data_IF_122264129921
#
_entry.id   IF_122264129921
#
_cell.length_a   1.000
_cell.length_b   1.000
_cell.length_c   1.000
_cell.angle_alpha   90.00
_cell.angle_beta   90.00
_cell.angle_gamma   90.00
#
_symmetry.space_group_name_H-M   'P 1'
#
loop_
_entity.id
_entity.type
_entity.pdbx_description
1 polymer ?
#
# COMPACT_ATOMS: atom_id res chain seq x y z
N UNK A 1 9.46 -1.45 -4.69
CA UNK A 1 8.31 -1.39 -3.74
C UNK A 1 7.74 -0.34 -2.89
N UNK A 2 7.49 0.83 -2.99
CA UNK A 2 6.71 1.23 -2.08
C UNK A 2 6.72 0.90 -0.51
N UNK A 3 7.24 1.84 0.57
CA UNK A 3 6.86 1.25 1.83
C UNK A 3 5.85 1.16 2.39
N UNK A 4 5.44 0.92 3.21
CA UNK A 4 4.34 0.68 4.18
C UNK A 4 3.82 2.55 4.71
N UNK A 5 5.00 2.71 5.28
CA UNK A 5 4.76 4.51 5.11
C UNK A 5 5.00 5.57 4.26
N UNK A 6 5.44 5.59 2.77
CA UNK A 6 5.14 6.09 2.10
C UNK A 6 3.48 5.92 1.49
N UNK A 7 2.90 4.91 1.47
CA UNK A 7 1.65 4.73 1.31
C UNK A 7 0.70 5.38 1.77
N UNK A 8 0.56 4.97 3.29
CA UNK A 8 0.53 5.72 4.39
C UNK A 8 0.36 7.30 4.10
N UNK A 9 1.18 7.67 4.09
CA UNK A 9 1.67 9.37 3.70
C UNK A 9 0.80 10.23 2.37
N UNK A 10 1.10 9.43 1.27
CA UNK A 10 0.57 9.74 0.83
C UNK A 10 -1.72 9.57 0.95
N UNK A 11 -1.87 8.56 1.28
CA UNK A 11 -3.10 8.58 1.91
C UNK A 11 -3.53 9.63 3.24
N UNK A 12 -2.88 9.93 4.05
CA UNK A 12 -2.60 10.90 5.01
C UNK A 12 -2.70 12.35 4.11
N UNK A 13 -1.82 12.58 3.49
CA UNK A 13 -1.64 14.07 2.83
C UNK A 13 -3.48 13.88 1.73
N UNK A 14 -3.63 13.35 1.37
CA UNK A 14 -4.93 12.95 0.24
C UNK A 14 -5.83 13.29 0.95
N UNK A 15 -6.07 13.00 2.41
CA UNK A 15 -7.52 13.55 2.96
C UNK A 15 -7.05 14.89 2.71
N UNK A 16 -6.37 16.02 3.51
CA UNK A 16 -5.97 17.45 3.20
C UNK A 16 -6.29 17.48 2.02
N UNK A 17 -5.80 17.65 1.29
CA UNK A 17 -6.08 17.43 -0.14
C UNK A 17 -7.51 17.64 -0.97
N UNK A 18 -8.29 16.49 -0.67
CA UNK A 18 -9.57 16.21 -0.51
C UNK A 18 -10.74 16.88 0.40
N UNK A 19 -9.81 17.62 1.57
CA UNK A 19 -10.27 18.52 2.86
C UNK A 19 -10.69 20.26 1.65
N UNK A 20 -9.68 20.10 1.05
CA UNK A 20 -9.46 21.27 0.65
C UNK A 20 -10.15 22.05 -0.53
N UNK A 21 -10.75 20.41 -1.27
CA UNK A 21 -11.67 20.12 -2.44
C UNK A 21 -13.29 20.38 -1.98
N UNK A 22 -13.46 20.28 -0.51
CA UNK A 22 -14.89 20.28 -0.17
C UNK A 22 -15.43 18.84 -0.61
N UNK A 23 -14.66 17.40 -0.94
CA UNK A 23 -14.92 16.38 -1.03
C UNK A 23 -15.99 16.24 0.16
N UNK A 24 -17.05 14.84 0.08
CA UNK A 24 -17.96 15.00 0.98
C UNK A 24 -17.20 13.46 1.34
N UNK A 25 -16.63 12.51 0.48
CA UNK A 25 -16.46 11.69 1.07
C UNK A 25 -15.03 11.90 2.66
N UNK A 26 -15.04 12.97 2.71
CA UNK A 26 -13.82 13.32 4.04
C UNK A 26 -13.82 12.83 5.28
N UNK A 27 -15.53 12.65 5.81
CA UNK A 27 -15.92 12.59 6.68
C UNK A 27 -16.52 11.25 7.08
N UNK A 28 -16.02 10.55 5.62
CA UNK A 28 -16.32 9.11 5.77
C UNK A 28 -14.94 8.50 6.01
N UNK A 29 -13.82 8.99 5.07
CA UNK A 29 -12.60 8.40 5.88
C UNK A 29 -12.45 8.87 7.32
N UNK A 30 -12.54 9.99 7.76
CA UNK A 30 -11.89 10.07 9.15
C UNK A 30 -12.85 9.55 9.98
N UNK A 31 -13.87 9.09 9.99
CA UNK A 31 -15.00 8.01 10.85
C UNK A 31 -13.95 6.45 10.59
N UNK A 32 -13.57 5.98 9.50
CA UNK A 32 -13.19 5.00 9.20
C UNK A 32 -11.56 5.24 8.73
N UNK A 33 -10.57 5.74 9.54
CA UNK A 33 -9.38 6.10 9.07
C UNK A 33 -8.47 4.41 9.18
N UNK A 34 -8.77 3.66 10.31
CA UNK A 34 -7.61 2.40 10.24
C UNK A 34 -8.15 1.42 8.55
N UNK A 35 -8.98 1.59 8.39
CA UNK A 35 -9.33 0.77 7.20
C UNK A 35 -9.14 1.53 5.57
N UNK A 36 -9.67 2.86 6.04
CA UNK A 36 -8.77 3.55 4.72
C UNK A 36 -7.27 3.30 4.47
N UNK A 37 -6.57 3.56 5.68
CA UNK A 37 -4.82 3.19 5.67
C UNK A 37 -4.49 1.62 5.62
N UNK A 38 -5.75 0.95 5.90
CA UNK A 38 -5.34 -0.62 5.48
C UNK A 38 -5.28 -0.30 4.18
N UNK A 39 -6.58 0.34 3.14
CA UNK A 39 -6.85 0.08 2.02
C UNK A 39 -5.14 0.58 0.89
N UNK A 40 -4.90 1.88 1.54
CA UNK A 40 -3.85 2.42 0.97
C UNK A 40 -2.43 1.17 0.81
N UNK A 41 -2.45 0.54 1.49
CA UNK A 41 -1.15 -0.83 2.37
C UNK A 41 -1.91 -1.95 1.38
N UNK A 42 -2.30 -2.31 2.51
CA UNK A 42 -2.95 -3.70 2.03
C UNK A 42 -3.86 -4.07 0.85
N UNK A 43 -4.23 -2.73 0.33
CA UNK A 43 -5.31 -3.03 -0.28
C UNK A 43 -4.60 -3.59 -1.93
N UNK A 44 -3.24 -3.05 -1.92
CA UNK A 44 -2.26 -3.45 -3.32
C UNK A 44 -1.31 -4.57 -2.90
N UNK A 45 -0.46 -4.47 -2.01
CA UNK A 45 0.73 -5.31 -1.01
C UNK A 45 0.22 -6.67 -0.44
N UNK A 46 -0.82 -7.28 -1.57
CA UNK A 46 -1.14 -8.45 -1.31
C UNK A 46 -0.16 -9.76 -0.80
N UNK A 47 1.34 -9.71 -1.46
CA UNK A 47 2.16 -10.36 -0.89
C UNK A 47 3.13 -9.97 0.37
N UNK A 48 2.42 -9.21 1.87
CA UNK A 48 2.75 -9.27 2.69
C UNK A 48 2.84 -10.35 3.79
N UNK A 49 3.57 -11.03 3.43
CA UNK A 49 4.04 -12.43 4.08
C UNK A 49 5.22 -12.45 4.54
N UNK A 50 5.79 -13.69 5.48
CA UNK A 50 6.91 -13.83 5.56
C UNK A 50 7.65 -14.37 4.32
N UNK A 51 8.93 -14.45 4.14
CA UNK A 51 9.79 -14.94 3.19
C UNK A 51 10.61 -16.09 3.87
N UNK A 52 10.71 -16.41 5.27
CA UNK A 52 11.38 -17.04 6.10
C UNK A 52 10.64 -17.54 7.21
N UNK A 53 11.48 -18.39 7.83
CA UNK A 53 11.39 -18.14 9.06
C UNK A 53 12.76 -18.65 9.56
N UNK A 54 13.36 -17.58 10.95
CA UNK A 54 14.32 -18.42 11.46
C UNK A 54 14.59 -19.26 11.86
N UNK A 55 15.32 -20.20 11.47
CA UNK A 55 16.06 -21.48 12.43
C UNK A 55 15.96 -21.45 14.29
N UNK A 56 16.80 -20.59 14.44
CA UNK A 56 16.82 -20.16 15.50
C UNK A 56 15.72 -20.13 17.02
N UNK A 57 15.30 -19.28 16.42
CA UNK A 57 14.22 -18.65 17.20
C UNK A 57 12.69 -18.75 16.80
N UNK A 58 12.46 -19.56 15.93
CA UNK A 58 10.99 -19.84 15.20
C UNK A 58 10.07 -18.87 14.56
N UNK A 59 10.99 -17.97 14.71
CA UNK A 59 10.51 -16.67 13.91
C UNK A 59 10.04 -16.60 12.69
N UNK A 60 9.51 -15.99 12.47
CA UNK A 60 8.98 -16.12 11.23
C UNK A 60 9.52 -14.29 10.41
N UNK A 61 10.19 -13.74 9.19
CA UNK A 61 11.04 -13.33 9.03
C UNK A 61 10.91 -12.61 7.49
N UNK A 62 11.01 -11.80 7.29
CA UNK A 62 11.86 -11.18 5.65
C UNK A 62 10.34 -10.42 5.14
N UNK A 63 10.22 -10.60 4.35
CA UNK A 63 9.13 -9.81 3.19
C UNK A 63 8.81 -10.63 1.56
N UNK A 64 8.02 -11.33 1.72
CA UNK A 64 7.76 -12.20 0.43
C UNK A 64 8.26 -11.94 -0.96
N UNK A 65 8.62 -10.93 -0.97
CA UNK A 65 9.40 -10.72 -2.54
C UNK A 65 10.93 -10.46 -2.67
N UNK A 66 11.36 -10.21 -1.35
CA UNK A 66 12.81 -10.27 -1.10
C UNK A 66 14.01 -11.08 -0.49
N UNK A 67 14.57 -11.39 -1.09
CA UNK A 67 15.78 -11.77 -1.06
C UNK A 67 15.95 -12.00 0.07
N UNK A 68 16.61 -13.30 0.72
CA UNK A 68 16.86 -13.20 2.64
C UNK A 68 18.15 -14.58 2.31
N UNK A 69 19.10 -14.70 2.30
CA UNK A 69 19.87 -15.55 2.76
C UNK A 69 19.97 -16.12 4.19
N UNK A 70 20.09 -15.02 4.86
CA UNK A 70 20.23 -15.48 6.55
C UNK A 70 18.90 -14.79 7.82
N UNK A 71 18.91 -14.89 8.97
CA UNK A 71 17.77 -14.20 9.47
C UNK A 71 18.55 -12.87 10.19
N UNK A 72 17.59 -12.19 10.20
CA UNK A 72 17.35 -10.54 10.43
C UNK A 72 17.96 -10.27 12.01
N UNK A 73 16.94 -11.65 12.49
CA UNK A 73 17.01 -11.49 14.22
C UNK A 73 18.67 -12.29 14.48
N UNK A 74 19.26 -13.32 14.29
CA UNK A 74 20.59 -13.85 14.50
C UNK A 74 21.50 -13.91 13.82
N UNK A 75 21.22 -13.73 12.73
CA UNK A 75 22.43 -13.85 11.47
C UNK A 75 22.58 -15.36 11.03
N UNK A 76 21.90 -16.22 11.61
CA UNK A 76 21.68 -17.56 11.74
C UNK A 76 21.09 -18.24 10.04
N UNK A 77 20.42 -19.77 10.51
CA UNK A 77 19.84 -19.91 9.21
C UNK A 77 18.69 -20.17 9.18
N UNK A 78 18.22 -19.72 8.06
CA UNK A 78 16.66 -19.86 7.70
C UNK A 78 16.22 -20.54 7.18
N UNK A 79 14.78 -21.28 7.21
CA UNK A 79 13.79 -22.17 6.54
C UNK A 79 12.86 -21.31 5.67
N UNK A 80 12.75 -21.35 4.57
CA UNK A 80 12.08 -20.76 3.08
C UNK A 80 10.14 -21.14 3.77
N UNK A 81 9.35 -19.88 3.60
CA UNK A 81 8.21 -19.79 4.44
C UNK A 81 7.10 -20.30 3.00
N UNK A 82 6.13 -21.10 3.44
CA UNK A 82 5.29 -21.16 2.28
C UNK A 82 3.64 -20.73 2.58
N UNK A 83 2.66 -20.44 2.21
CA UNK A 83 0.92 -20.83 2.64
C UNK A 83 0.51 -22.10 2.25
N UNK A 84 0.69 -23.08 3.21
CA UNK A 84 0.05 -23.88 2.72
C UNK A 84 -1.69 -23.79 2.84
N UNK A 85 -2.52 -24.41 1.24
CA UNK A 85 -3.65 -24.37 0.91
C UNK A 85 -3.87 -25.18 -0.16
N UNK A 86 -5.22 -25.87 0.20
CA UNK A 86 -5.51 -26.70 -0.91
C UNK A 86 -4.62 -27.87 -1.00
N UNK A 87 -3.53 -28.28 -0.14
CA UNK A 87 -2.63 -29.63 -0.42
C UNK A 87 -1.63 -29.45 -1.11
N UNK A 88 -1.48 -27.90 -1.20
CA UNK A 88 -0.61 -26.90 -1.97
C UNK A 88 0.25 -25.75 -1.28
N UNK A 89 1.51 -26.35 -1.38
CA UNK A 89 2.39 -25.06 -0.66
C UNK A 89 2.53 -23.69 -1.86
N UNK A 90 2.46 -22.42 -1.39
CA UNK A 90 2.76 -21.38 -2.19
C UNK A 90 3.79 -20.13 -1.38
N UNK A 91 4.90 -20.39 -2.51
CA UNK A 91 5.63 -18.98 -1.85
C UNK A 91 5.28 -17.62 -2.40
N UNK A 92 5.37 -16.79 -1.33
CA UNK A 92 4.93 -15.76 -1.59
C UNK A 92 5.36 -14.51 -2.73
N UNK A 93 6.39 -15.46 -3.58
CA UNK A 93 7.27 -14.81 -4.63
C UNK A 93 5.28 -15.47 -5.96
N UNK A 94 5.00 -16.47 -5.71
CA UNK A 94 3.98 -17.16 -6.40
C UNK A 94 2.81 -16.86 -6.40
N UNK A 95 2.17 -16.47 -4.80
CA UNK A 95 0.82 -15.54 -4.57
C UNK A 95 1.61 -13.91 -5.39
N UNK A 96 2.45 -13.14 -5.22
CA UNK A 96 2.72 -12.01 -6.09
C UNK A 96 2.67 -12.12 -7.82
N UNK A 97 3.19 -13.21 -8.26
CA UNK A 97 2.59 -13.23 -9.71
C UNK A 97 1.20 -13.91 -10.01
N UNK A 98 0.26 -14.34 -8.49
CA UNK A 98 -0.84 -14.44 -9.43
C UNK A 98 -2.26 -13.57 -8.67
N UNK A 99 -1.36 -12.15 -7.96
CA UNK A 99 -2.41 -11.72 -7.68
C UNK A 99 -1.83 -9.98 -7.44
N UNK A 100 -0.90 -10.00 -7.49
CA UNK A 100 -0.43 -8.35 -7.74
C UNK A 100 -0.65 -7.40 -8.74
N UNK A 101 -0.71 -8.00 -9.74
CA UNK A 101 -1.34 -7.15 -11.31
C UNK A 101 -3.22 -7.22 -10.74
N UNK A 102 -3.07 -8.01 -10.60
CA UNK A 102 -5.16 -7.64 -10.31
C UNK A 102 -5.34 -6.85 -9.05
N UNK A 103 -4.35 -6.27 -8.10
CA UNK A 103 -4.77 -5.54 -6.80
C UNK A 103 -4.31 -4.10 -6.97
N UNK A 104 -3.17 -4.11 -8.05
CA UNK A 104 -2.43 -2.89 -8.46
C UNK A 104 -3.54 -2.13 -10.09
N UNK A 105 -4.04 -3.05 -10.72
CA UNK A 105 -4.74 -2.82 -11.80
C UNK A 105 -3.48 -2.68 -13.50
N UNK A 106 -3.26 -1.21 -13.15
CA UNK A 106 -2.93 0.00 -13.95
C UNK A 106 -1.17 -0.72 -14.15
N UNK A 107 -0.46 -1.54 -13.54
CA UNK A 107 0.45 -2.36 -13.69
C UNK A 107 1.08 -3.37 -12.71
N UNK A 108 1.40 -4.15 -13.02
CA UNK A 108 2.32 -5.37 -11.97
C UNK A 108 1.53 -6.77 -12.21
N UNK A 109 0.55 -6.51 -13.94
CA UNK A 109 0.29 -7.92 -14.48
C UNK A 109 1.50 -8.44 -14.86
N UNK A 110 1.72 -9.96 -15.43
CA UNK A 110 3.16 -10.44 -15.73
C UNK A 110 2.54 -10.21 -17.44
N UNK A 111 4.06 -10.30 -17.84
CA UNK A 111 4.40 -9.85 -19.32
C UNK A 111 3.40 -10.55 -20.15
N UNK A 112 2.76 -11.56 -20.05
CA UNK A 112 2.15 -12.47 -20.46
C UNK A 112 0.49 -11.95 -21.26
N UNK A 113 0.02 -11.30 -19.13
CA UNK A 113 -1.09 -11.08 -18.88
C UNK A 113 -1.34 -9.53 -19.26
N UNK A 114 -0.52 -8.56 -19.66
CA UNK A 114 -0.44 -7.04 -19.55
C UNK A 114 -1.80 -6.61 -20.49
N UNK A 115 -2.25 -7.45 -20.93
CA UNK A 115 -3.82 -7.05 -21.92
C UNK A 115 -4.91 -6.71 -20.85
N UNK A 116 -4.55 -7.55 -19.68
CA UNK A 116 -5.41 -7.25 -18.29
C UNK A 116 -5.73 -6.11 -17.52
N UNK A 117 -4.46 -5.17 -17.86
CA UNK A 117 -4.25 -3.88 -17.37
C UNK A 117 -5.49 -3.09 -17.33
N UNK A 118 -5.55 -2.06 -16.51
CA UNK A 118 -6.55 -1.14 -16.74
C UNK A 118 -5.42 0.03 -17.05
N UNK A 119 -6.21 0.84 -18.39
CA UNK A 119 -5.39 2.01 -18.57
C UNK A 119 -5.87 3.29 -17.87
N UNK A 120 -4.74 3.85 -17.67
CA UNK A 120 -5.05 4.89 -16.39
C UNK A 120 -6.05 5.68 -17.09
N UNK A 121 -6.45 6.13 -17.70
CA UNK A 121 -7.86 7.15 -18.42
C UNK A 121 -8.71 6.35 -18.15
N UNK A 122 -8.83 5.05 -17.94
CA UNK A 122 -10.42 4.47 -17.33
C UNK A 122 -10.12 4.01 -16.41
N UNK A 123 -9.44 4.64 -15.29
CA UNK A 123 -8.90 4.17 -13.87
C UNK A 123 -9.99 4.76 -13.17
N UNK A 124 -10.70 5.72 -13.47
CA UNK A 124 -11.72 6.58 -12.74
C UNK A 124 -13.03 5.49 -12.91
N UNK A 125 -13.08 5.20 -14.08
CA UNK A 125 -14.41 4.30 -14.46
C UNK A 125 -14.19 3.09 -13.64
N UNK A 126 -13.05 2.20 -13.50
CA UNK A 126 -13.08 1.07 -13.00
C UNK A 126 -13.57 1.29 -11.37
N UNK A 127 -12.67 2.04 -10.53
CA UNK A 127 -12.75 2.93 -9.28
C UNK A 127 -14.80 3.09 -8.91
N UNK A 128 -15.41 3.77 -9.76
CA UNK A 128 -16.26 4.12 -10.14
C UNK A 128 -17.21 3.25 -10.09
N UNK A 129 -17.49 1.70 -10.94
CA UNK A 129 -18.02 0.77 -10.67
C UNK A 129 -17.68 -0.55 -9.89
N UNK A 130 -16.20 -0.43 -9.24
CA UNK A 130 -16.12 -1.06 -8.13
C UNK A 130 -17.05 -0.27 -6.67
N UNK A 131 -16.59 0.95 -6.59
CA UNK A 131 -17.56 1.78 -5.30
C UNK A 131 -19.13 1.51 -5.49
N UNK A 132 -19.65 1.56 -6.76
CA UNK A 132 -21.02 1.06 -6.72
C UNK A 132 -21.34 -0.22 -6.57
N UNK A 133 -20.75 -1.20 -6.94
CA UNK A 133 -20.56 -2.41 -6.41
C UNK A 133 -20.69 -2.92 -5.44
N UNK A 134 -19.94 -2.11 -4.27
CA UNK A 134 -19.43 -1.66 -3.04
C UNK A 134 -20.96 -1.53 -2.18
N UNK A 135 -21.17 -0.43 -2.66
CA UNK A 135 -22.80 -0.41 -2.12
C UNK A 135 -23.70 -1.10 -2.20
N UNK A 136 -23.98 -1.83 -3.71
CA UNK A 136 -25.15 -3.02 -3.58
C UNK A 136 -24.89 -4.04 -3.17
N UNK A 137 -23.23 -4.48 -2.65
CA UNK A 137 -22.80 -5.72 -1.85
C UNK A 137 -23.02 -5.79 -0.55
N UNK A 138 -22.85 -4.70 -0.36
CA UNK A 138 -22.32 -4.31 1.10
C UNK A 138 -23.33 -2.68 1.82
N UNK A 139 -24.60 -3.07 1.77
CA UNK A 139 -25.46 -1.99 1.99
C UNK A 139 -24.93 -1.16 3.18
N UNK A 140 -24.66 -0.45 3.61
CA UNK A 140 -23.95 0.89 4.92
C UNK A 140 -22.61 0.85 5.21
N UNK A 141 -21.38 -0.46 4.84
CA UNK A 141 -20.66 -0.93 5.04
C UNK A 141 -19.54 0.33 4.70
N UNK A 142 -19.46 1.54 5.62
CA UNK A 142 -18.66 2.43 5.14
C UNK A 142 -17.46 2.09 5.12
N UNK A 143 -16.69 1.10 6.06
CA UNK A 143 -15.73 0.39 6.36
C UNK A 143 -14.81 0.13 5.16
N UNK A 144 -15.52 -0.61 4.55
CA UNK A 144 -15.25 -0.90 3.07
C UNK A 144 -15.30 -0.07 1.91
N UNK A 145 -16.00 0.88 2.43
CA UNK A 145 -16.10 2.26 1.46
C UNK A 145 -14.68 3.14 1.40
N UNK A 146 -14.41 3.03 3.13
CA UNK A 146 -13.11 3.98 2.86
C UNK A 146 -11.94 2.82 2.67
N UNK A 147 -11.73 1.80 3.08
CA UNK A 147 -11.07 0.89 2.53
C UNK A 147 -10.46 1.22 0.86
N UNK A 148 -11.55 0.90 0.01
CA UNK A 148 -11.54 1.05 -1.02
C UNK A 148 -10.92 2.72 -1.90
N UNK A 149 -11.52 3.58 -0.96
CA UNK A 149 -10.19 5.19 -0.77
C UNK A 149 -8.71 4.73 -0.85
N UNK A 150 -9.00 4.30 0.13
CA UNK A 150 -7.52 3.79 0.41
C UNK A 150 -6.65 2.77 -0.88
N UNK A 151 -7.29 2.27 -1.46
CA UNK A 151 -7.09 1.53 -2.05
C UNK A 151 -6.11 2.31 -3.44
N UNK A 152 -7.98 3.37 -3.97
CA UNK A 152 -7.21 4.12 -4.70
C UNK A 152 -6.48 5.10 -4.95
N UNK A 153 -6.02 5.58 -3.17
CA UNK A 153 -4.94 6.24 -3.13
C UNK A 153 -3.66 5.40 -3.22
N UNK A 154 -3.85 4.00 -3.02
CA UNK A 154 -2.41 3.22 -3.43
C UNK A 154 -2.25 3.35 -4.66
N UNK A 155 -2.80 2.77 -5.60
CA UNK A 155 -2.72 2.65 -6.67
C UNK A 155 -1.99 3.87 -7.41
N UNK A 156 -2.81 4.71 -7.64
CA UNK A 156 -1.87 6.54 -7.91
C UNK A 156 -0.64 6.84 -7.16
N UNK A 157 -0.83 7.00 -5.80
CA UNK A 157 0.73 6.95 -5.29
C UNK A 157 1.53 5.89 -5.88
N UNK A 158 0.92 4.69 -5.82
CA UNK A 158 2.66 3.95 -6.48
C UNK A 158 3.17 4.32 -8.04
N UNK A 159 1.77 4.72 -8.77
CA UNK A 159 2.32 4.38 -9.99
C UNK A 159 2.58 5.96 -10.71
N UNK A 160 2.78 6.84 -9.57
CA UNK A 160 3.39 7.95 -9.69
C UNK A 160 4.45 7.71 -9.50
N UNK A 161 4.90 7.73 -8.31
CA UNK A 161 6.28 7.13 -7.60
C UNK A 161 7.31 6.39 -8.35
N UNK A 162 6.14 5.56 -9.06
CA UNK A 162 7.36 4.57 -9.74
C UNK A 162 7.25 4.91 -11.46
N UNK A 163 6.83 6.08 -11.54
CA UNK A 163 6.80 6.52 -12.90
C UNK A 163 6.48 5.17 -13.82
N UNK A 164 5.00 4.69 -13.10
CA UNK A 164 4.06 4.17 -14.08
C UNK A 164 3.33 5.19 -15.34
N UNK A 165 3.07 6.41 -14.69
CA UNK A 165 2.20 7.59 -14.73
C UNK A 165 3.34 8.57 -14.10
N UNK A 166 3.09 9.68 -15.69
CA UNK A 166 3.78 10.94 -15.11
C UNK A 166 3.06 11.70 -14.27
N UNK A 167 3.78 13.13 -13.87
CA UNK A 167 3.12 14.13 -12.80
C UNK A 167 3.88 14.07 -11.81
N UNK A 168 4.85 13.20 -11.25
CA UNK A 168 5.60 13.71 -10.08
C UNK A 168 7.33 14.22 -10.49
N UNK A 169 7.44 15.33 -9.97
CA UNK A 169 9.02 15.74 -10.23
C UNK A 169 9.80 15.37 -8.63
N UNK A 170 10.25 14.46 -8.58
CA UNK A 170 11.32 13.68 -7.76
C UNK A 170 12.82 13.01 -8.59
N UNK A 171 13.66 13.69 -8.15
CA UNK A 171 14.99 13.19 -8.52
C UNK A 171 15.99 12.93 -7.59
N UNK A 172 16.12 11.66 -6.64
CA UNK A 172 16.84 11.84 -5.69
C UNK A 172 18.13 11.36 -5.90
N UNK A 173 19.10 10.12 -5.22
CA UNK A 173 20.18 9.64 -5.47
C UNK A 173 19.96 8.42 -6.68
N UNK A 174 20.34 8.67 -8.03
CA UNK A 174 20.60 8.08 -9.10
C UNK A 174 19.04 7.55 -10.07
N UNK A 175 18.10 8.66 -9.46
CA UNK A 175 16.38 8.32 -10.07
C UNK A 175 15.78 9.06 -8.98
N UNK A 176 14.46 8.74 -10.15
CA UNK A 176 12.87 8.90 -8.56
C UNK A 176 12.76 7.94 -7.27
N UNK A 177 12.68 6.64 -8.06
CA UNK A 177 12.69 5.29 -7.52
C UNK A 177 13.60 4.55 -7.63
N UNK A 178 14.37 4.10 -6.46
CA UNK A 178 15.58 3.54 -6.81
C UNK A 178 15.38 2.54 -4.96
N UNK A 179 16.16 1.58 -5.26
CA UNK A 179 16.18 0.43 -3.75
C UNK A 179 16.93 1.59 -3.11
N UNK A 180 18.06 2.35 -3.35
CA UNK A 180 19.02 3.19 -2.52
C UNK A 180 18.08 4.57 -1.97
N UNK A 181 16.67 4.69 -2.80
CA UNK A 181 16.08 5.85 -2.46
C UNK A 181 15.17 5.97 -1.53
N UNK A 182 14.94 4.44 -1.29
CA UNK A 182 13.65 3.56 -0.49
C UNK A 182 13.83 4.39 1.10
N UNK A 183 14.91 3.91 1.23
CA UNK A 183 14.96 4.84 2.95
C UNK A 183 14.82 5.68 2.73
N UNK A 184 15.30 6.72 2.10
CA UNK A 184 14.94 8.23 2.02
C UNK A 184 14.16 8.57 2.44
N UNK A 185 12.98 8.03 1.22
CA UNK A 185 12.01 8.30 1.30
C UNK A 185 10.74 8.42 2.71
N UNK A 186 11.32 6.76 2.97
CA UNK A 186 10.53 6.06 4.33
C UNK A 186 11.29 7.30 5.44
N UNK A 187 12.35 7.25 5.63
CA UNK A 187 13.30 7.99 6.87
C UNK A 187 12.34 9.49 7.07
N UNK A 188 11.91 10.22 5.72
CA UNK A 188 11.90 11.71 5.45
C UNK A 188 10.37 12.21 5.70
N UNK A 189 9.53 10.88 5.12
CA UNK A 189 8.01 10.93 5.33
C UNK A 189 7.49 10.57 6.85
N UNK A 190 8.77 9.23 7.87
CA UNK A 190 8.16 8.81 9.01
C UNK A 190 8.57 9.98 9.51
N UNK A 191 9.98 10.88 9.96
CA UNK A 191 10.22 11.78 10.97
C UNK A 191 9.97 12.92 10.89
N UNK A 192 10.89 13.58 9.62
CA UNK A 192 10.43 15.03 8.80
C UNK A 192 8.82 15.67 9.06
N UNK A 193 7.97 14.94 8.18
CA UNK A 193 6.83 15.06 7.67
C UNK A 193 5.89 14.22 8.54
N UNK A 194 5.89 12.85 8.97
CA UNK A 194 5.08 12.73 9.64
C UNK A 194 5.13 12.88 11.68
N UNK A 195 6.23 12.92 11.98
CA UNK A 195 6.37 13.13 13.47
C UNK A 195 6.36 14.12 13.42
N UNK A 196 7.52 15.04 13.13
CA UNK A 196 7.64 16.55 13.09
C UNK A 196 6.78 17.55 12.55
N UNK A 197 6.14 17.52 11.31
CA UNK A 197 5.50 18.15 10.97
C UNK A 197 3.68 18.00 10.92
N UNK A 198 3.07 16.92 10.95
CA UNK A 198 1.99 16.18 11.07
C UNK A 198 1.85 15.77 12.73
N UNK A 199 2.41 15.46 13.56
CA UNK A 199 2.38 14.97 14.60
C UNK A 199 2.06 13.88 14.98
N UNK A 200 2.33 12.63 13.81
CA UNK A 200 1.52 11.44 13.92
C UNK A 200 2.48 10.44 14.56
N UNK A 201 1.13 9.53 15.24
CA UNK A 201 1.66 8.10 16.13
C UNK A 201 1.24 7.14 14.95
N UNK A 202 2.82 7.03 14.38
CA UNK A 202 3.10 5.92 13.88
C UNK A 202 2.96 4.65 13.87
N UNK A 203 3.34 4.13 15.20
CA UNK A 203 2.51 2.91 16.04
C UNK A 203 0.95 2.77 16.14
N UNK A 204 0.62 3.79 16.22
CA UNK A 204 -1.21 3.22 16.93
C UNK A 204 -1.33 3.64 14.82
N UNK A 205 -1.21 3.96 13.91
CA UNK A 205 -1.72 4.38 12.81
C UNK A 205 -1.44 2.83 11.98
N UNK A 206 -0.16 2.30 11.81
CA UNK A 206 0.08 0.98 11.44
C UNK A 206 -0.16 -0.08 12.09
N UNK A 207 -0.68 0.37 13.18
CA UNK A 207 -1.13 -1.00 14.02
C UNK A 207 -2.63 -1.42 14.12
N UNK A 208 -3.02 -0.39 13.78
CA UNK A 208 -4.71 0.01 13.43
C UNK A 208 -4.97 -0.67 12.40
N UNK A 209 -3.95 0.00 11.46
CA UNK A 209 -4.64 -0.92 9.75
C UNK A 209 -4.01 -2.21 9.85
N UNK A 210 -2.95 -2.46 10.09
CA UNK A 210 -2.77 -4.10 10.20
C UNK A 210 -3.65 -4.65 11.06
N UNK A 211 -4.52 -4.73 12.12
CA UNK A 211 -5.47 -5.26 12.65
C UNK A 211 -7.28 -5.02 12.05
N UNK A 212 -7.10 -4.23 11.31
CA UNK A 212 -8.15 -3.73 10.21
C UNK A 212 -8.79 -5.23 9.77
N UNK A 213 -9.69 -6.06 9.87
CA UNK A 213 -10.46 -7.15 9.02
C UNK A 213 -10.24 -6.63 7.64
N UNK A 214 -9.94 -8.05 6.60
CA UNK A 214 -10.25 -8.17 5.14
C UNK A 214 -11.29 -7.60 4.84
N UNK A 215 -11.77 -7.02 3.89
CA UNK A 215 -12.87 -6.31 3.08
C UNK A 215 -13.41 -7.41 1.94
N UNK A 216 -14.25 -7.87 1.72
CA UNK A 216 -14.69 -8.97 1.00
C UNK A 216 -14.78 -8.47 -0.39
N UNK A 217 -14.87 -7.01 -0.63
CA UNK A 217 -14.88 -6.00 -1.71
C UNK A 217 -13.05 -5.90 -2.61
N UNK A 218 -12.18 -6.28 -1.77
CA UNK A 218 -11.02 -6.64 -2.43
C UNK A 218 -10.97 -7.33 -3.32
N UNK A 219 -11.41 -8.78 -3.46
CA UNK A 219 -11.63 -10.00 -4.27
C UNK A 219 -12.42 -10.02 -5.59
N UNK A 220 -13.43 -8.68 -4.97
CA UNK A 220 -14.04 -8.32 -6.47
C UNK A 220 -13.50 -7.25 -7.54
N UNK A 221 -12.75 -6.20 -6.48
CA UNK A 221 -11.43 -5.21 -7.41
C UNK A 221 -10.32 -6.26 -8.14
N UNK A 222 -10.10 -6.83 -7.77
CA UNK A 222 -9.05 -7.95 -8.07
C UNK A 222 -9.61 -8.78 -9.04
N UNK A 223 -11.10 -8.82 -9.17
CA UNK A 223 -11.45 -9.93 -10.15
C UNK A 223 -11.10 -11.58 -10.06
N UNK A 224 -11.24 -11.90 -8.60
CA UNK A 224 -10.69 -13.01 -8.38
C UNK A 224 -12.06 -13.78 -7.45
N UNK A 225 -12.90 -13.62 -7.96
CA UNK A 225 -14.27 -13.71 -7.90
C UNK A 225 -15.67 -14.11 -8.94
N UNK A 226 -16.53 -14.22 -8.79
CA UNK A 226 -17.58 -14.72 -9.82
C UNK A 226 -17.70 -13.27 -10.65
N UNK A 227 -17.97 -13.10 -11.77
CA UNK A 227 -18.36 -11.47 -12.49
C UNK A 227 -19.77 -10.84 -11.72
N UNK A 228 -19.58 -9.84 -11.48
CA UNK A 228 -20.85 -9.52 -11.12
C UNK A 228 -21.12 -7.86 -11.03
N UNK A 229 -22.16 -7.24 -11.01
CA UNK A 229 -22.18 -5.85 -11.07
C UNK A 229 -21.42 -4.71 -11.66
N UNK A 230 -21.54 -3.60 -11.44
CA UNK A 230 -20.97 -2.54 -12.90
C UNK A 230 -19.93 -3.16 -13.17
N UNK A 231 -18.89 -3.04 -12.32
CA UNK A 231 -17.47 -3.75 -12.69
C UNK A 231 -17.23 -4.90 -13.83
N UNK A 232 -18.47 -5.69 -13.45
CA UNK A 232 -18.22 -7.30 -14.57
C UNK A 232 -18.89 -6.54 -15.84
N UNK A 233 -19.44 -5.31 -16.10
CA UNK A 233 -20.47 -5.34 -17.02
C UNK A 233 -19.50 -4.39 -18.03
N UNK A 234 -18.74 -3.99 -17.48
CA UNK A 234 -17.36 -2.56 -18.35
C UNK A 234 -16.39 -3.66 -18.71
N UNK A 235 -15.82 -4.33 -17.49
CA UNK A 235 -14.87 -4.98 -17.33
C UNK A 235 -14.94 -5.91 -17.63
N UNK A 236 -15.23 -6.72 -18.50
CA UNK A 236 -15.41 -8.25 -18.58
C UNK A 236 -14.22 -8.98 -18.80
N UNK A 237 -13.08 -8.69 -19.02
CA UNK A 237 -12.03 -9.49 -18.97
C UNK A 237 -11.02 -9.95 -17.21
N UNK A 238 -10.32 -10.89 -17.45
CA UNK A 238 -9.35 -11.20 -16.26
C UNK A 238 -9.96 -12.03 -15.15
N UNK A 239 -11.31 -12.12 -14.90
CA UNK A 239 -12.28 -12.72 -13.90
C UNK A 239 -11.88 -14.43 -13.47
N UNK A 240 -11.75 -14.29 -12.84
CA UNK A 240 -10.96 -15.38 -12.45
C UNK A 240 -11.41 -16.21 -11.15
N UNK A 241 -12.64 -16.66 -10.81
CA UNK A 241 -13.56 -17.31 -9.28
C UNK A 241 -12.71 -18.26 -9.13
N UNK A 242 -11.67 -19.08 -9.37
CA UNK A 242 -11.39 -20.37 -9.16
C UNK A 242 -10.10 -20.13 -8.15
N UNK A 243 -10.00 -18.53 -8.44
CA UNK A 243 -8.66 -17.78 -7.41
C UNK A 243 -9.44 -17.44 -6.02
N UNK A 244 -10.93 -17.47 -5.79
CA UNK A 244 -11.04 -16.68 -4.62
C UNK A 244 -11.09 -17.18 -3.26
N UNK A 245 -10.95 -18.89 -3.20
CA UNK A 245 -10.60 -19.53 -2.20
C UNK A 245 -9.14 -19.39 -1.76
N UNK A 246 -8.35 -19.37 -2.35
CA UNK A 246 -6.92 -18.84 -1.98
C UNK A 246 -6.31 -17.39 -1.95
N UNK A 247 -7.40 -16.31 -2.74
CA UNK A 247 -6.80 -15.09 -2.59
C UNK A 247 -8.03 -14.80 -1.06
N UNK A 248 -8.69 -15.45 -0.45
CA UNK A 248 -9.00 -15.51 0.58
C UNK A 248 -7.81 -16.08 1.96
N UNK A 249 -7.61 -16.98 1.34
CA UNK A 249 -6.47 -17.29 2.84
C UNK A 249 -4.84 -16.36 2.58
N UNK A 250 -4.51 -15.34 0.95
CA UNK A 250 -3.75 -14.63 1.48
C UNK A 250 -3.90 -13.91 2.27
N UNK A 251 -5.01 -12.66 2.00
CA UNK A 251 -5.59 -11.84 2.28
C UNK A 251 -5.55 -11.83 3.60
N UNK A 252 -6.10 -13.06 4.46
CA UNK A 252 -5.99 -13.70 6.13
C UNK A 252 -4.47 -13.51 6.53
N UNK A 253 -3.62 -13.99 5.68
CA UNK A 253 -2.11 -14.21 6.15
C UNK A 253 -1.52 -12.82 6.04
N UNK A 254 -2.28 -12.33 4.81
CA UNK A 254 -1.55 -11.12 4.57
C UNK A 254 -1.61 -9.71 6.15
N UNK A 255 -3.26 -9.99 6.77
CA UNK A 255 -3.24 -9.09 7.96
C UNK A 255 -2.30 -9.97 9.12
N UNK A 256 -2.57 -11.02 8.98
CA UNK A 256 -1.93 -11.83 10.02
C UNK A 256 0.01 -11.33 10.14
N UNK A 257 0.51 -11.32 9.22
CA UNK A 257 1.85 -11.57 9.14
C UNK A 257 1.69 -9.88 9.21
N UNK A 258 1.03 -8.78 9.19
CA UNK A 258 1.42 -7.21 8.96
C UNK A 258 1.44 -6.79 10.13
N UNK A 259 0.62 -7.67 11.20
CA UNK A 259 0.63 -7.24 12.89
C UNK A 259 1.73 -7.49 13.41
N UNK A 260 2.57 -8.42 12.84
CA UNK A 260 3.84 -9.27 13.25
C UNK A 260 4.86 -8.11 12.56
N UNK A 261 5.02 -7.55 11.70
CA UNK A 261 5.90 -6.96 11.11
C UNK A 261 5.94 -5.84 11.32
N UNK A 262 4.54 -4.78 11.39
CA UNK A 262 4.52 -3.62 11.91
C UNK A 262 5.86 -2.84 13.20
N UNK A 263 5.72 -3.69 13.74
CA UNK A 263 6.73 -3.51 15.32
C UNK A 263 8.34 -3.19 14.41
N UNK A 264 8.32 -4.41 13.95
CA UNK A 264 9.49 -4.51 13.44
C UNK A 264 9.90 -3.27 12.18
N UNK A 265 9.54 -2.95 11.73
CA UNK A 265 9.51 -1.63 10.37
C UNK A 265 9.96 -0.78 11.44
N UNK A 266 8.66 -0.36 12.30
CA UNK A 266 9.12 0.77 13.11
C UNK A 266 9.92 0.81 14.11
N UNK A 267 10.93 0.04 14.58
CA UNK A 267 12.05 -0.19 15.63
C UNK A 267 13.11 0.13 14.55
N UNK A 268 12.92 -0.63 13.33
CA UNK A 268 14.05 -0.34 12.22
C UNK A 268 14.12 1.37 11.65
N UNK A 269 13.02 2.01 12.20
CA UNK A 269 13.02 3.40 11.04
C UNK A 269 12.98 4.39 12.20
N UNK A 270 13.53 4.03 13.65
CA UNK A 270 14.22 4.78 14.93
C UNK A 270 15.44 5.31 14.24
N UNK A 271 15.45 6.40 15.18
CA UNK A 271 16.62 6.54 15.07
C UNK A 271 17.37 6.41 16.09
N UNK A 272 18.70 6.14 16.05
CA UNK A 272 19.35 6.04 17.41
C UNK A 272 20.52 6.83 17.44
N UNK A 273 21.14 7.41 18.70
CA UNK A 273 21.46 8.72 19.22
C UNK A 273 22.46 7.69 18.70
N UNK A 274 23.89 8.42 18.41
CA UNK A 274 25.60 8.17 17.73
C UNK A 274 26.43 9.31 18.36
N UNK A 275 27.72 8.81 18.83
CA UNK A 275 28.53 10.06 19.15
C UNK A 275 28.56 11.46 18.02
N UNK A 276 27.74 11.06 16.99
CA UNK A 276 27.15 12.50 16.26
C UNK A 276 26.21 12.90 15.97
N UNK A 277 25.36 12.33 16.87
CA UNK A 277 23.75 13.12 16.80
C UNK A 277 23.20 11.83 16.45
N UNK A 278 21.93 12.38 15.98
CA UNK A 278 20.69 11.37 16.02
C UNK A 278 21.01 10.76 14.27
N UNK A 279 20.97 9.37 14.10
CA UNK A 279 21.46 8.87 12.91
C UNK A 279 20.37 7.50 12.39
N UNK A 280 20.48 7.17 11.34
CA UNK A 280 19.77 5.81 10.79
C UNK A 280 20.20 4.76 11.50
N UNK A 281 19.25 3.60 11.31
CA UNK A 281 19.66 2.37 12.12
C UNK A 281 20.99 1.44 10.88
N UNK A 282 21.66 1.20 11.19
CA UNK A 282 22.72 0.74 10.28
C UNK A 282 22.37 -0.59 9.07
N UNK A 283 21.47 -0.57 9.28
CA UNK A 283 20.83 -1.27 7.90
C UNK A 283 20.07 -0.65 7.36
N UNK A 284 19.50 0.47 7.44
CA UNK A 284 19.03 1.87 6.64
C UNK A 284 20.24 2.25 6.12
N UNK A 285 21.09 2.51 6.39
CA UNK A 285 22.82 3.30 6.54
C UNK A 285 23.25 2.23 5.01
N UNK A 286 23.17 0.93 5.01
CA UNK A 286 23.49 -0.09 3.92
C UNK A 286 23.19 0.05 3.14
N UNK A 287 21.76 0.05 3.59
CA UNK A 287 20.39 0.35 1.93
C UNK A 287 20.62 1.81 1.35
N UNK A 288 20.98 2.50 2.27
CA UNK A 288 21.20 3.97 1.15
C UNK A 288 22.61 3.79 0.73
N UNK A 289 23.09 3.23 0.65
CA UNK A 289 24.49 3.32 0.20
C UNK A 289 25.98 4.07 0.85
N UNK A 290 25.27 3.92 1.76
CA UNK A 290 26.04 4.83 3.13
C UNK A 290 25.68 5.85 3.86
N UNK A 291 24.34 6.12 3.36
CA UNK A 291 24.11 7.66 3.67
C UNK A 291 23.46 7.87 5.07
N UNK A 292 23.74 8.50 5.95
CA UNK A 292 23.31 8.99 7.17
C UNK A 292 22.52 9.87 7.08
N UNK A 293 21.41 9.86 8.35
CA UNK A 293 20.54 10.40 8.58
C UNK A 293 21.18 12.44 7.89
N UNK A 294 21.35 12.85 8.22
CA UNK A 294 21.58 14.27 7.81
C UNK A 294 21.74 14.68 6.16
N UNK A 295 22.52 13.42 5.98
CA UNK A 295 22.45 13.50 4.53
C UNK A 295 21.11 13.42 3.47
N UNK A 296 20.69 12.48 4.63
CA UNK A 296 18.91 11.84 3.98
C UNK A 296 18.50 13.12 3.93
N UNK A 297 18.23 13.89 4.83
CA UNK A 297 17.15 14.83 4.84
C UNK A 297 17.70 16.18 3.55
N UNK A 298 19.49 16.27 3.75
CA UNK A 298 19.96 17.37 2.64
C UNK A 298 19.16 16.90 1.49
N UNK A 299 19.36 15.28 1.15
CA UNK A 299 18.98 15.08 -0.72
C UNK A 299 17.48 15.27 -0.74
N UNK A 300 16.39 15.16 0.19
CA UNK A 300 15.19 15.11 0.10
C UNK A 300 14.94 16.68 0.03
N UNK A 301 16.01 17.74 0.74
CA UNK A 301 15.06 19.09 0.92
C UNK A 301 15.41 19.54 -0.78
N UNK A 302 16.92 19.16 -1.47
CA UNK A 302 17.36 19.62 -2.17
C UNK A 302 16.81 18.71 -3.83
N UNK A 303 15.84 17.48 -3.66
CA UNK A 303 15.11 16.71 -4.20
C UNK A 303 13.67 17.70 -4.38
N UNK A 304 13.15 18.21 -3.61
CA UNK A 304 12.18 18.69 -3.29
C UNK A 304 10.78 17.91 -2.65
N UNK A 305 10.88 16.79 -2.57
CA UNK A 305 10.58 15.57 -1.75
C UNK A 305 9.23 16.07 -1.12
N UNK A 306 9.29 16.71 -0.17
CA UNK A 306 8.12 17.51 0.34
C UNK A 306 6.74 17.85 -1.14
N UNK A 307 7.39 18.45 -1.80
CA UNK A 307 6.21 18.85 -3.02
C UNK A 307 6.06 17.87 -3.40
N UNK A 308 6.84 16.93 -3.95
CA UNK A 308 6.62 15.48 -4.57
C UNK A 308 5.24 14.64 -3.87
N UNK A 309 5.66 14.82 -2.27
CA UNK A 309 3.91 14.42 -1.65
C UNK A 309 2.99 15.36 -1.75
N UNK A 310 2.77 16.00 -2.10
CA UNK A 310 2.14 16.69 -2.34
C UNK A 310 1.03 16.35 -3.63
N UNK A 311 2.16 16.94 -4.70
CA UNK A 311 2.09 16.26 -5.99
C UNK A 311 1.09 14.85 -6.20
N UNK A 312 1.80 13.89 -5.41
CA UNK A 312 0.88 12.72 -5.39
C UNK A 312 -0.26 12.66 -4.48
N UNK A 313 -0.69 13.49 -3.87
CA UNK A 313 -1.76 14.10 -3.12
C UNK A 313 -2.63 14.64 -3.54
N UNK A 314 -2.38 15.42 -4.45
CA UNK A 314 -3.18 16.44 -5.23
C UNK A 314 -3.98 15.33 -6.33
N UNK A 315 -3.02 14.66 -7.05
CA UNK A 315 -3.14 13.33 -7.96
C UNK A 315 -4.39 12.80 -7.49
N UNK A 316 -4.27 12.32 -6.31
CA UNK A 316 -5.56 10.99 -5.36
C UNK A 316 -6.58 11.86 -5.57
N UNK A 317 -6.76 13.05 -4.72
CA UNK A 317 -7.49 13.94 -4.70
C UNK A 317 -8.25 14.55 -5.62
N UNK A 318 -7.79 14.31 -6.72
CA UNK A 318 -8.29 14.30 -8.06
C UNK A 318 -9.16 13.27 -8.42
N UNK A 319 -8.10 12.14 -8.58
CA UNK A 319 -9.19 10.63 -8.60
C UNK A 319 -10.48 10.85 -7.83
N UNK A 320 -10.62 11.03 -6.27
CA UNK A 320 -11.76 11.14 -6.07
C UNK A 320 -12.73 11.85 -6.46
N UNK A 321 -12.69 12.44 -6.81
CA UNK A 321 -13.51 13.77 -7.43
C UNK A 321 -13.83 13.24 -8.96
N UNK A 322 -13.10 12.79 -9.71
CA UNK A 322 -13.80 11.92 -10.80
C UNK A 322 -14.63 10.67 -10.81
N UNK A 323 -14.31 9.88 -9.37
CA UNK A 323 -14.95 8.89 -8.92
C UNK A 323 -16.51 9.52 -8.45
N UNK A 324 -16.35 10.50 -8.05
CA UNK A 324 -17.51 11.22 -7.26
C UNK A 324 -18.50 11.62 -8.56
N UNK A 325 -18.07 12.10 -9.33
CA UNK A 325 -19.03 12.40 -10.26
C UNK A 325 -19.28 10.97 -11.14
N UNK A 326 -19.12 10.26 -11.29
CA UNK A 326 -19.75 8.43 -11.50
C UNK A 326 -20.08 8.11 -10.50
N UNK A 327 -20.39 8.75 -9.44
CA UNK A 327 -21.38 7.94 -8.04
C UNK A 327 -21.66 8.86 -7.53
N UNK A 328 -22.58 9.93 -7.72
CA UNK A 328 -23.09 11.08 -7.20
C UNK A 328 -23.88 10.58 -5.90
N UNK A 329 -24.60 9.46 -5.61
CA UNK A 329 -25.43 8.78 -4.25
C UNK A 329 -24.18 8.77 -3.27
N UNK A 330 -22.86 8.86 -3.38
CA UNK A 330 -21.34 8.83 -2.86
C UNK A 330 -21.55 10.10 -1.61
N UNK A 331 -22.19 11.40 -2.34
CA UNK A 331 -22.60 12.38 -1.48
C UNK A 331 -23.73 12.30 -0.07
N UNK A 332 -24.28 11.51 -0.55
CA UNK A 332 -25.63 11.52 0.64
C UNK A 332 -24.35 10.71 1.60
N UNK A 333 -24.88 10.73 2.87
CA UNK A 333 -24.51 9.74 4.11
C UNK A 333 -25.43 8.54 4.17
N UNK A 334 -24.69 7.76 4.55
CA UNK A 334 -26.04 6.47 4.71
C UNK A 334 -26.92 6.40 5.78
N UNK A 335 -28.42 6.27 4.87
CA UNK A 335 -29.17 7.08 5.91
C UNK A 335 -28.98 6.11 7.29
N UNK A 336 -28.80 6.31 8.65
CA UNK A 336 -28.90 5.49 9.87
C UNK A 336 -29.96 4.69 10.05
#
# INVERSE_FOLDING_TARGET
MSGVIGHTMYAILAVDSARKRKLPIVALIERNQPSYHCGAYLGCDVQTMPEAICVDTGSEVGYGTASMEKSPITGGVIRLWSLEHGGKGYRPREIHRLFYGRAHLVFGWRSEDREHTVPWDHLADYCAAVVKDCRRMHPGNERALAYLLGWIAHIVGDSLIKSVQPGVDLQLHGGKYTPANRPIQDMIAFHEVGRRELKLDWNKILMEAARTPVEDIQLHYMRAVAPSGALAEEFTNAWNPNHEDLARAVLKENRRYQVIRTPRIIKQLELIETRHGWDCHPELTRRSLGLHYPDMQKLAKQANFRHALWQISEAIAKLFAEVLERVPDLERPSAR
#
